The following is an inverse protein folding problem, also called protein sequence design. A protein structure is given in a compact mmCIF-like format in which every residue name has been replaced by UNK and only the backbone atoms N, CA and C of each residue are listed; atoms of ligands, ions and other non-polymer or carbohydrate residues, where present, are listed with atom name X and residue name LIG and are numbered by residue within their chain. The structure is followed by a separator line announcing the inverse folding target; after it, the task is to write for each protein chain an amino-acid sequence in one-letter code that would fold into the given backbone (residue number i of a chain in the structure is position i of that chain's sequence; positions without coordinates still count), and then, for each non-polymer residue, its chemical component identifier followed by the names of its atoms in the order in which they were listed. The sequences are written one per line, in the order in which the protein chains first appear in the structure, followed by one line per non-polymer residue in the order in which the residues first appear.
data_IF_823244978012
#
_entry.id   IF_823244978012
#
_cell.length_a   1.000
_cell.length_b   1.000
_cell.length_c   1.000
_cell.angle_alpha   90.00
_cell.angle_beta   90.00
_cell.angle_gamma   90.00
#
_symmetry.space_group_name_H-M   'P 1'
#
loop_
_entity.id
_entity.type
_entity.pdbx_description
1 polymer ?
#
# COMPACT_ATOMS: atom_id res chain seq x y z
N UNK A 1 -15.60 -64.44 -16.48
CA UNK A 1 -14.78 -64.05 -18.01
C UNK A 1 -14.98 -62.63 -18.23
N UNK A 2 -13.64 -62.17 -18.58
CA UNK A 2 -13.50 -61.14 -19.32
C UNK A 2 -13.50 -59.68 -18.58
N UNK A 3 -13.14 -58.54 -18.58
CA UNK A 3 -11.38 -58.53 -18.65
C UNK A 3 -11.38 -56.93 -18.13
N UNK A 4 -10.91 -56.18 -17.11
CA UNK A 4 -9.37 -56.41 -17.14
C UNK A 4 -9.19 -55.10 -18.33
N UNK A 5 -9.32 -53.77 -17.79
CA UNK A 5 -8.71 -52.84 -17.99
C UNK A 5 -7.85 -51.53 -16.91
N UNK A 6 -6.02 -52.08 -17.43
CA UNK A 6 -5.30 -51.08 -16.75
C UNK A 6 -5.37 -49.19 -17.20
N UNK A 7 -4.38 -48.92 -16.33
CA UNK A 7 -3.88 -47.90 -17.00
C UNK A 7 -3.39 -47.34 -15.70
N UNK A 8 -1.96 -47.99 -15.47
CA UNK A 8 -1.35 -47.02 -14.56
C UNK A 8 0.01 -46.29 -15.42
N UNK A 9 0.23 -44.89 -15.01
CA UNK A 9 0.99 -43.96 -15.20
C UNK A 9 0.89 -42.44 -15.46
N UNK A 10 1.52 -41.92 -13.70
CA UNK A 10 1.94 -41.07 -13.88
C UNK A 10 2.08 -40.16 -12.44
N UNK A 11 2.97 -41.17 -11.59
CA UNK A 11 4.57 -40.50 -11.47
C UNK A 11 4.30 -38.89 -11.24
N UNK A 12 3.86 -38.22 -10.26
CA UNK A 12 4.15 -36.53 -9.89
C UNK A 12 5.24 -37.13 -9.45
N UNK A 13 6.59 -37.05 -9.47
CA UNK A 13 7.89 -37.29 -9.46
C UNK A 13 8.86 -36.61 -10.03
N UNK A 14 9.31 -35.38 -9.43
CA UNK A 14 10.48 -34.57 -9.81
C UNK A 14 10.23 -33.30 -11.07
N UNK A 15 10.39 -32.45 -10.32
CA UNK A 15 11.40 -31.54 -10.40
C UNK A 15 11.31 -30.13 -9.82
N UNK A 16 12.78 -29.69 -9.28
CA UNK A 16 12.08 -28.40 -8.54
C UNK A 16 12.71 -27.56 -9.50
N UNK A 17 12.67 -27.12 -9.91
CA UNK A 17 12.61 -25.78 -10.45
C UNK A 17 12.92 -24.72 -9.61
N UNK A 18 14.22 -24.84 -9.31
CA UNK A 18 15.19 -23.92 -8.72
C UNK A 18 15.39 -22.65 -9.64
N UNK A 19 15.00 -21.59 -9.98
CA UNK A 19 15.60 -20.45 -10.49
C UNK A 19 16.26 -19.85 -9.53
N UNK A 20 17.32 -20.29 -9.74
CA UNK A 20 18.37 -19.52 -8.67
C UNK A 20 18.64 -18.17 -10.08
N UNK A 21 18.26 -17.11 -10.17
CA UNK A 21 18.83 -16.25 -10.98
C UNK A 21 20.16 -15.91 -10.42
N UNK A 22 21.57 -15.88 -11.73
CA UNK A 22 22.45 -15.19 -10.50
C UNK A 22 22.18 -13.52 -10.10
N UNK A 23 22.62 -13.40 -9.28
CA UNK A 23 22.12 -11.50 -8.60
C UNK A 23 23.69 -11.16 -9.64
N UNK A 24 23.13 -10.61 -10.94
CA UNK A 24 23.88 -9.70 -11.93
C UNK A 24 24.20 -8.44 -10.48
N UNK A 25 25.54 -8.25 -10.06
CA UNK A 25 25.98 -6.74 -9.26
C UNK A 25 25.44 -5.72 -10.25
N UNK A 26 24.26 -5.52 -10.52
CA UNK A 26 24.14 -3.73 -11.05
C UNK A 26 25.46 -2.48 -10.12
N UNK A 27 25.87 -1.70 -10.97
CA UNK A 27 26.64 -1.18 -9.82
C UNK A 27 25.83 -0.20 -9.18
N UNK A 28 25.47 -0.12 -8.20
CA UNK A 28 24.62 0.96 -7.08
C UNK A 28 24.84 2.12 -7.66
N UNK A 29 24.79 3.02 -8.32
CA UNK A 29 24.90 4.14 -9.03
C UNK A 29 24.87 4.74 -7.86
N UNK A 30 26.39 5.36 -7.79
CA UNK A 30 26.86 5.92 -6.24
C UNK A 30 26.35 7.83 -6.46
N UNK A 31 25.56 8.17 -6.67
CA UNK A 31 24.57 9.06 -6.59
C UNK A 31 23.48 9.33 -5.75
N UNK A 32 23.39 7.54 -4.65
CA UNK A 32 22.34 7.81 -3.69
C UNK A 32 23.14 8.82 -2.53
N UNK A 33 23.68 8.99 -2.16
CA UNK A 33 24.83 9.09 -0.92
C UNK A 33 24.29 10.97 -0.42
N UNK A 34 24.21 11.77 -1.57
CA UNK A 34 24.25 13.02 -1.35
C UNK A 34 22.74 13.74 -1.06
N UNK A 35 21.61 12.98 -1.42
CA UNK A 35 20.33 13.35 -1.44
C UNK A 35 19.80 12.77 0.32
N UNK A 36 20.48 11.75 0.82
CA UNK A 36 20.30 11.06 2.58
C UNK A 36 20.68 11.94 3.11
N UNK A 37 21.29 12.48 2.81
CA UNK A 37 22.23 13.43 4.16
C UNK A 37 21.23 14.87 4.71
N UNK A 38 20.87 15.34 3.56
CA UNK A 38 19.93 16.72 3.75
C UNK A 38 18.16 16.50 3.83
N UNK A 39 18.01 14.76 3.73
CA UNK A 39 16.42 14.46 4.36
C UNK A 39 16.78 13.40 5.51
N UNK A 40 17.82 13.60 5.86
CA UNK A 40 17.96 12.40 7.04
C UNK A 40 17.57 13.80 8.81
N UNK A 41 18.07 14.76 8.18
CA UNK A 41 17.20 15.63 9.67
C UNK A 41 16.20 16.39 9.70
N UNK A 42 14.74 15.20 8.38
CA UNK A 42 13.73 15.46 8.73
C UNK A 42 12.93 14.38 9.45
N UNK A 43 14.11 12.98 8.95
CA UNK A 43 13.34 12.13 9.34
C UNK A 43 14.28 11.35 10.78
N UNK A 44 14.72 12.13 11.54
CA UNK A 44 14.85 11.72 13.14
C UNK A 44 13.40 12.15 13.80
N UNK A 45 12.36 13.30 12.79
CA UNK A 45 11.13 13.29 13.65
C UNK A 45 10.12 12.24 12.97
N UNK A 46 10.26 11.45 12.05
CA UNK A 46 9.72 10.24 11.92
C UNK A 46 9.61 8.78 12.30
N UNK A 47 10.16 8.61 14.09
CA UNK A 47 9.67 7.83 14.65
C UNK A 47 8.33 7.10 14.25
N UNK A 48 8.69 5.55 13.65
CA UNK A 48 7.73 4.64 13.04
C UNK A 48 6.14 5.00 13.89
N UNK A 49 5.04 5.71 13.70
CA UNK A 49 4.04 6.55 14.74
C UNK A 49 3.34 5.02 15.43
N UNK A 50 3.06 4.20 16.15
CA UNK A 50 2.57 3.19 16.27
C UNK A 50 1.51 3.64 16.34
N UNK A 51 0.22 2.63 15.87
CA UNK A 51 -1.21 3.07 15.35
C UNK A 51 -1.48 3.56 16.53
N UNK A 52 -1.33 3.18 17.69
CA UNK A 52 -1.95 3.97 19.12
C UNK A 52 -1.71 5.46 19.07
N UNK A 53 -0.70 5.78 18.77
CA UNK A 53 -0.37 7.27 18.39
C UNK A 53 -1.33 8.18 17.22
N UNK A 54 -1.56 7.66 16.22
CA UNK A 54 -2.84 7.97 15.86
C UNK A 54 -3.79 8.17 15.70
N UNK A 55 -4.57 7.05 16.57
CA UNK A 55 -6.28 7.20 17.41
C UNK A 55 -6.02 8.40 18.42
N UNK A 56 -5.19 9.12 19.04
CA UNK A 56 -4.84 10.11 20.03
C UNK A 56 -4.87 11.29 19.21
N UNK A 57 -3.80 11.50 18.36
CA UNK A 57 -3.57 12.37 16.90
C UNK A 57 -4.95 12.97 16.11
N UNK A 58 -5.45 11.89 15.77
CA UNK A 58 -7.05 12.20 14.89
C UNK A 58 -8.36 11.94 15.88
N UNK A 59 -8.62 12.98 16.17
CA UNK A 59 -9.80 12.74 17.14
C UNK A 59 -11.55 12.64 16.45
N UNK A 60 -11.63 13.31 14.73
CA UNK A 60 -12.46 13.52 14.09
C UNK A 60 -12.37 12.99 12.74
N UNK A 61 -13.48 12.24 11.76
CA UNK A 61 -13.43 11.24 11.00
C UNK A 61 -13.01 12.36 9.99
N UNK A 62 -13.41 13.55 9.80
CA UNK A 62 -13.05 14.53 8.64
C UNK A 62 -11.32 14.91 8.72
N UNK A 63 -11.27 14.89 10.05
CA UNK A 63 -9.68 15.42 9.92
C UNK A 63 -8.60 13.97 9.53
N UNK A 64 -9.73 13.05 9.62
CA UNK A 64 -8.79 11.35 8.67
C UNK A 64 -9.09 11.48 7.69
N UNK A 65 -9.96 11.92 7.10
CA UNK A 65 -10.01 12.16 5.43
C UNK A 65 -9.06 13.14 5.12
N UNK A 66 -9.48 14.05 5.71
CA UNK A 66 -8.39 15.20 4.99
C UNK A 66 -6.47 15.07 5.21
N UNK A 67 -6.58 14.28 5.81
CA UNK A 67 -4.95 13.82 6.01
C UNK A 67 -4.88 12.77 5.05
N UNK A 68 -5.81 11.88 5.19
CA UNK A 68 -5.50 10.80 3.60
C UNK A 68 -5.47 11.24 2.63
N UNK A 69 -6.07 12.34 2.03
CA UNK A 69 -6.22 13.29 0.85
C UNK A 69 -4.70 13.64 0.66
N UNK A 70 -4.32 14.28 1.65
CA UNK A 70 -2.83 15.04 1.64
C UNK A 70 -1.86 13.85 1.32
N UNK A 71 -2.01 12.82 2.02
CA UNK A 71 -0.85 11.96 2.07
C UNK A 71 -1.32 11.31 0.53
N UNK A 72 -2.04 11.14 -0.24
CA UNK A 72 -2.44 10.98 -1.47
C UNK A 72 -1.79 11.73 -2.06
N UNK A 73 -2.14 13.32 -2.43
CA UNK A 73 -1.32 14.12 -3.23
C UNK A 73 0.19 13.64 -3.29
N UNK A 74 1.04 14.05 -1.64
CA UNK A 74 2.38 13.82 -1.64
C UNK A 74 2.51 12.58 -2.21
N UNK A 75 1.95 10.92 -2.35
CA UNK A 75 2.81 9.90 -3.42
C UNK A 75 2.08 10.70 -4.45
N UNK A 76 1.40 11.35 -4.90
CA UNK A 76 1.32 11.21 -6.41
C UNK A 76 2.36 11.91 -6.85
N UNK A 77 2.91 13.50 -6.24
CA UNK A 77 4.11 14.05 -6.64
C UNK A 77 5.11 13.48 -6.38
N UNK A 78 5.57 12.42 -5.28
CA UNK A 78 6.73 11.09 -5.41
C UNK A 78 6.89 10.25 -6.66
N UNK A 79 4.96 9.67 -7.38
CA UNK A 79 5.44 9.26 -8.14
C UNK A 79 5.63 10.22 -9.95
N UNK A 80 5.03 11.14 -9.68
CA UNK A 80 6.23 11.99 -10.74
C UNK A 80 7.44 12.40 -10.67
N UNK A 81 8.20 12.23 -9.56
CA UNK A 81 9.71 12.61 -9.05
C UNK A 81 10.02 11.39 -9.81
N UNK A 82 9.31 9.89 -9.53
CA UNK A 82 10.17 8.73 -9.81
C UNK A 82 10.05 8.80 -11.41
N UNK A 83 8.63 9.15 -12.21
CA UNK A 83 8.39 9.28 -13.72
C UNK A 83 10.14 10.16 -14.08
N UNK A 84 9.72 11.11 -13.64
CA UNK A 84 11.12 12.16 -14.30
C UNK A 84 12.53 11.54 -14.11
N UNK A 85 12.79 10.55 -13.16
CA UNK A 85 13.96 10.15 -12.48
C UNK A 85 14.79 10.72 -11.98
N UNK A 86 13.77 11.60 -11.42
CA UNK A 86 14.50 12.73 -9.71
C UNK A 86 14.63 11.97 -8.93
N UNK A 87 15.74 12.35 -7.94
CA UNK A 87 15.96 11.93 -6.87
C UNK A 87 15.05 11.76 -5.89
N UNK A 88 14.47 10.79 -5.44
CA UNK A 88 13.35 10.45 -4.19
C UNK A 88 13.66 9.05 -3.20
N UNK A 89 12.91 9.12 -2.11
CA UNK A 89 13.38 8.40 -1.60
C UNK A 89 11.54 6.87 -1.74
N UNK A 90 12.25 5.99 -1.90
CA UNK A 90 11.53 4.76 -1.86
C UNK A 90 10.43 4.38 -0.85
N UNK A 91 11.74 4.41 0.63
CA UNK A 91 11.00 4.31 1.85
C UNK A 91 10.37 5.34 2.22
N UNK A 92 9.78 6.08 2.83
CA UNK A 92 8.95 7.41 2.62
C UNK A 92 8.06 7.18 2.01
N UNK A 93 7.61 6.82 0.23
CA UNK A 93 6.79 5.89 -0.31
C UNK A 93 5.95 4.86 0.31
N UNK A 94 6.55 4.17 0.72
CA UNK A 94 6.16 3.01 1.67
C UNK A 94 5.63 3.33 3.32
N UNK A 95 6.54 4.11 3.62
CA UNK A 95 5.85 4.79 4.91
C UNK A 95 3.94 5.36 5.37
N UNK A 96 4.46 6.13 3.89
CA UNK A 96 3.29 7.04 3.44
C UNK A 96 1.71 6.19 3.42
N UNK A 97 2.07 4.99 2.55
CA UNK A 97 1.32 3.92 2.32
C UNK A 97 0.34 3.31 3.27
N UNK A 98 1.53 3.35 4.30
CA UNK A 98 1.47 2.31 5.82
C UNK A 98 0.54 3.23 6.45
N UNK A 99 1.18 4.46 6.44
CA UNK A 99 0.15 5.18 7.07
C UNK A 99 -1.63 5.63 6.83
N UNK A 100 -1.37 6.02 5.57
CA UNK A 100 -2.75 5.97 5.14
C UNK A 100 -4.10 4.63 5.48
N UNK A 101 -2.79 3.29 5.50
CA UNK A 101 -3.81 2.11 5.77
C UNK A 101 -4.24 2.16 6.89
N UNK A 102 -3.22 2.70 8.29
CA UNK A 102 -3.60 2.42 9.72
C UNK A 102 -4.95 3.59 9.81
N UNK A 103 -4.78 4.69 8.80
CA UNK A 103 -5.56 5.74 9.47
C UNK A 103 -7.37 5.40 8.67
N UNK A 104 -6.80 4.54 7.78
CA UNK A 104 -8.14 4.30 7.21
C UNK A 104 -8.99 2.99 7.74
N UNK A 105 -7.70 2.19 8.82
CA UNK A 105 -8.30 1.14 9.90
C UNK A 105 -9.50 1.73 10.92
N UNK A 106 -8.32 2.95 11.33
CA UNK A 106 -8.97 3.48 12.79
C UNK A 106 -10.84 4.48 12.20
N UNK A 107 -10.74 4.46 10.75
CA UNK A 107 -11.63 5.17 10.33
C UNK A 107 -12.90 3.83 10.25
N UNK A 108 -12.63 3.00 9.84
CA UNK A 108 -13.66 1.64 9.98
C UNK A 108 -13.93 0.81 11.03
N UNK A 109 -12.85 0.89 12.27
CA UNK A 109 -13.10 0.76 13.54
C UNK A 109 -14.19 1.57 14.05
N UNK A 110 -14.23 2.96 13.98
CA UNK A 110 -15.07 3.30 14.45
C UNK A 110 -16.28 3.40 13.72
N UNK A 111 -16.87 3.33 12.23
CA UNK A 111 -18.08 2.86 11.44
C UNK A 111 -18.54 1.80 12.25
N UNK A 112 -17.97 1.15 12.53
CA UNK A 112 -18.48 -0.58 13.09
C UNK A 112 -18.98 -0.23 14.60
N UNK A 113 -18.19 0.66 15.14
CA UNK A 113 -18.87 1.16 16.66
C UNK A 113 -20.35 1.71 16.42
N UNK A 114 -20.40 2.59 15.06
CA UNK A 114 -21.66 2.97 15.08
C UNK A 114 -22.89 2.17 14.61
N UNK A 115 -22.52 0.90 13.79
CA UNK A 115 -23.25 0.04 13.61
C UNK A 115 -23.40 0.01 11.73
N UNK A 116 -22.72 0.70 11.32
CA UNK A 116 -22.58 0.54 9.82
C UNK A 116 -21.46 -0.53 9.18
N UNK A 117 -23.03 -1.33 8.57
CA UNK A 117 -22.52 -2.52 7.69
C UNK A 117 -21.78 -2.00 6.46
N UNK A 118 -20.66 -3.13 5.89
CA UNK A 118 -19.66 -3.12 5.02
C UNK A 118 -20.57 -2.61 3.82
N UNK A 119 -21.31 -3.34 3.46
CA UNK A 119 -22.32 -2.95 2.21
C UNK A 119 -23.16 -1.75 2.26
N UNK A 120 -23.42 -0.92 3.54
CA UNK A 120 -23.86 0.33 3.69
C UNK A 120 -22.85 1.04 3.48
N UNK A 121 -21.60 1.52 3.84
CA UNK A 121 -20.37 2.04 3.88
C UNK A 121 -19.82 2.05 2.04
N UNK A 122 -19.62 1.12 1.40
CA UNK A 122 -19.90 1.14 0.21
C UNK A 122 -20.39 1.89 -0.83
N UNK A 123 -22.04 1.96 -0.74
CA UNK A 123 -23.21 2.47 -1.08
C UNK A 123 -23.03 4.12 -0.87
N UNK A 124 -22.24 3.95 0.17
CA UNK A 124 -22.30 5.51 0.70
C UNK A 124 -21.18 5.97 -0.57
N UNK A 125 -20.10 5.59 -0.32
CA UNK A 125 -18.87 5.85 -1.28
C UNK A 125 -19.55 6.06 -2.78
N UNK A 126 -20.03 5.10 -3.28
CA UNK A 126 -20.32 5.50 -4.05
C UNK A 126 -21.27 6.31 -4.89
N UNK A 127 -22.48 6.38 -4.07
CA UNK A 127 -23.37 8.40 -3.80
C UNK A 127 -22.70 9.33 -4.20
N UNK A 128 -21.62 9.08 -3.03
CA UNK A 128 -20.56 10.47 -3.14
C UNK A 128 -20.06 10.62 -4.62
N UNK A 129 -19.40 9.20 -5.17
CA UNK A 129 -19.57 9.35 -6.60
C UNK A 129 -19.91 9.76 -7.82
N UNK A 130 -21.53 8.94 -7.24
CA UNK A 130 -21.80 9.36 -8.42
C UNK A 130 -22.99 11.44 -8.68
N UNK A 131 -23.33 11.56 -6.97
CA UNK A 131 -23.34 12.86 -6.74
C UNK A 131 -22.24 13.96 -7.20
N UNK A 132 -21.32 13.43 -7.33
CA UNK A 132 -19.83 14.29 -7.23
C UNK A 132 -19.85 14.23 -9.56
N UNK A 133 -20.61 13.52 -10.05
CA UNK A 133 -20.65 13.20 -11.36
C UNK A 133 -19.79 12.57 -12.17
N UNK A 134 -18.73 11.78 -11.17
CA UNK A 134 -17.48 10.94 -11.43
C UNK A 134 -17.75 9.51 -11.55
N UNK A 135 -19.35 8.98 -11.52
CA UNK A 135 -20.30 7.63 -11.45
C UNK A 135 -21.13 7.35 -12.46
N UNK A 136 -20.93 7.96 -13.55
CA UNK A 136 -22.12 7.68 -15.08
C UNK A 136 -20.82 7.64 -15.59
N UNK A 137 -20.46 6.11 -15.93
CA UNK A 137 -19.79 5.83 -16.70
C UNK A 137 -20.33 4.13 -17.21
#
# INVERSE_FOLDING_TARGET
MFAGALSSKACISSRPVAFTAPKASVPRMVARKAVVAETEAEEASAKRAKAANLRTEFATNDAIDAEVQRLKADMFVMRIKFAKREAYRPAQYTATRKRIAQLLTIRRERDIEQGVDRRAARAAEKRLLVEAGLGQF
#
